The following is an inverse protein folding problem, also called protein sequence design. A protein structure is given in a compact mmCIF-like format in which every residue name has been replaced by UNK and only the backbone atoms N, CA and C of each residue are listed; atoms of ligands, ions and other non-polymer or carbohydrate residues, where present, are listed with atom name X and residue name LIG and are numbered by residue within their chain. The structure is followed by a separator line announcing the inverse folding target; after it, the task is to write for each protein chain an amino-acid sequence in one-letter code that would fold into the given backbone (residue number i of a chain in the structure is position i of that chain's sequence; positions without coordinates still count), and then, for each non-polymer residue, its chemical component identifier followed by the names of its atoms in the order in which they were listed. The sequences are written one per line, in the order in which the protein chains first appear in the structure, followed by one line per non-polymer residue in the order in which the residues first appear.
data_IF_256329405489
#
_entry.id   IF_256329405489
#
_cell.length_a   1.000
_cell.length_b   1.000
_cell.length_c   1.000
_cell.angle_alpha   90.00
_cell.angle_beta   90.00
_cell.angle_gamma   90.00
#
_symmetry.space_group_name_H-M   'P 1'
#
loop_
_entity.id
_entity.type
_entity.pdbx_description
1 polymer ?
#
# COMPACT_ATOMS: atom_id res chain seq x y z
N UNK A 1 -16.35 18.49 -24.42
CA UNK A 1 -15.38 17.52 -24.53
C UNK A 1 -15.50 16.86 -24.50
N UNK A 2 -15.11 16.00 -25.79
CA UNK A 2 -14.85 14.18 -25.76
C UNK A 2 -13.91 13.24 -25.08
N UNK A 3 -14.34 12.64 -24.36
CA UNK A 3 -12.98 11.56 -23.91
C UNK A 3 -13.18 10.40 -24.44
N UNK A 4 -12.55 9.28 -25.44
CA UNK A 4 -12.52 8.70 -25.63
C UNK A 4 -11.80 7.71 -25.69
N UNK A 5 -12.45 6.21 -24.69
CA UNK A 5 -12.23 5.30 -24.25
C UNK A 5 -11.54 4.10 -24.97
N UNK A 6 -10.05 3.62 -25.18
CA UNK A 6 -9.79 2.10 -25.69
C UNK A 6 -9.26 1.58 -24.91
N UNK A 7 -9.85 0.37 -24.31
CA UNK A 7 -9.22 -0.91 -23.47
C UNK A 7 -8.68 -1.86 -24.14
N UNK A 8 -7.76 -2.32 -24.13
CA UNK A 8 -6.83 -3.57 -24.62
C UNK A 8 -7.04 -4.49 -23.89
N UNK A 9 -8.65 -5.21 -24.25
CA UNK A 9 -8.57 -6.38 -23.58
C UNK A 9 -9.55 -7.24 -24.45
N UNK A 10 -9.51 -8.74 -24.73
CA UNK A 10 -10.28 -9.51 -25.26
C UNK A 10 -11.29 -10.36 -24.51
N UNK A 11 -12.45 -10.43 -25.12
CA UNK A 11 -12.98 -10.89 -24.29
C UNK A 11 -13.83 -12.29 -25.04
N UNK A 12 -14.75 -13.07 -24.24
CA UNK A 12 -15.48 -14.29 -25.28
C UNK A 12 -16.87 -13.86 -25.52
N UNK A 13 -17.54 -14.62 -26.28
CA UNK A 13 -18.88 -14.70 -26.67
C UNK A 13 -19.67 -14.40 -25.42
N UNK A 14 -20.78 -13.39 -25.24
CA UNK A 14 -21.60 -13.69 -24.10
C UNK A 14 -20.49 -12.35 -22.90
N UNK A 15 -19.25 -12.15 -23.04
CA UNK A 15 -18.89 -10.92 -22.26
C UNK A 15 -19.22 -9.62 -22.96
N UNK A 16 -19.18 -8.60 -21.76
CA UNK A 16 -19.32 -7.15 -22.71
C UNK A 16 -18.67 -6.03 -21.05
N UNK A 17 -17.80 -5.10 -21.76
CA UNK A 17 -17.02 -4.21 -20.96
C UNK A 17 -17.62 -3.08 -21.01
N UNK A 18 -17.65 -2.83 -19.60
CA UNK A 18 -18.47 -1.32 -19.29
C UNK A 18 -17.29 -0.34 -18.69
N UNK A 19 -17.37 1.08 -18.03
CA UNK A 19 -17.22 1.86 -17.53
C UNK A 19 -17.78 2.71 -16.61
N UNK A 20 -17.50 2.51 -15.35
CA UNK A 20 -17.73 3.42 -14.41
C UNK A 20 -16.92 4.62 -13.87
N UNK A 21 -17.49 5.22 -13.10
CA UNK A 21 -16.59 6.22 -12.44
C UNK A 21 -17.46 7.55 -12.21
N UNK A 22 -17.13 8.38 -11.81
CA UNK A 22 -17.73 9.79 -10.99
C UNK A 22 -17.91 10.90 -11.77
N UNK A 23 -18.59 10.63 -12.53
CA UNK A 23 -19.54 11.43 -13.76
C UNK A 23 -20.54 10.76 -13.89
N UNK A 24 -21.60 11.79 -14.50
CA UNK A 24 -22.69 11.17 -15.06
C UNK A 24 -22.79 9.99 -15.79
N UNK A 25 -21.93 10.40 -16.82
CA UNK A 25 -21.95 10.03 -18.31
C UNK A 25 -21.11 8.55 -17.63
N UNK A 26 -20.76 8.33 -17.03
CA UNK A 26 -20.11 7.12 -16.02
C UNK A 26 -20.76 6.25 -15.26
N UNK A 27 -22.29 6.88 -14.73
CA UNK A 27 -22.86 6.32 -13.76
C UNK A 27 -22.57 6.67 -12.32
N UNK A 28 -21.77 7.81 -11.90
CA UNK A 28 -21.17 8.27 -10.68
C UNK A 28 -21.16 6.83 -9.70
N UNK A 29 -20.07 6.51 -10.03
CA UNK A 29 -19.27 4.80 -9.53
C UNK A 29 -20.35 3.66 -8.98
N UNK A 30 -21.96 4.32 -9.40
CA UNK A 30 -22.65 3.50 -10.14
C UNK A 30 -22.44 2.21 -11.15
N UNK A 31 -22.40 0.51 -10.34
CA UNK A 31 -22.28 -0.16 -11.55
C UNK A 31 -23.10 -0.57 -12.66
N UNK A 32 -24.54 -0.49 -11.79
CA UNK A 32 -25.47 -0.71 -12.42
C UNK A 32 -25.97 0.50 -14.26
N UNK A 33 -25.77 1.68 -13.78
CA UNK A 33 -25.21 2.88 -14.85
C UNK A 33 -23.93 2.90 -15.37
N UNK A 34 -23.09 1.86 -15.26
CA UNK A 34 -22.19 1.86 -16.20
C UNK A 34 -22.38 2.51 -17.34
N UNK A 35 -21.20 2.76 -18.36
CA UNK A 35 -21.15 2.70 -19.42
C UNK A 35 -20.81 2.05 -20.23
N UNK A 36 -21.84 1.35 -21.50
CA UNK A 36 -21.32 0.29 -22.05
C UNK A 36 -20.25 0.69 -23.30
N UNK A 37 -19.24 -0.19 -23.29
CA UNK A 37 -18.33 -0.22 -24.41
C UNK A 37 -18.80 -1.27 -25.67
N UNK A 38 -18.00 -0.81 -27.19
CA UNK A 38 -18.43 -1.14 -28.15
C UNK A 38 -17.26 -1.95 -28.42
N UNK A 39 -17.28 -3.38 -28.46
CA UNK A 39 -15.91 -4.05 -29.43
C UNK A 39 -15.72 -3.16 -30.67
N UNK A 40 -14.20 -3.14 -30.94
CA UNK A 40 -13.68 -2.72 -32.00
C UNK A 40 -13.20 -3.45 -32.75
N UNK A 41 -12.44 -4.16 -32.76
CA UNK A 41 -11.48 -4.85 -33.22
C UNK A 41 -10.83 -6.15 -32.66
N UNK A 42 -9.73 -6.43 -32.96
CA UNK A 42 -9.08 -7.57 -32.49
C UNK A 42 -8.14 -7.38 -30.96
N UNK A 43 -8.16 -5.67 -30.89
CA UNK A 43 -7.11 -5.15 -29.73
C UNK A 43 -8.07 -4.62 -28.98
N UNK A 44 -8.91 -4.24 -29.37
CA UNK A 44 -9.62 -3.15 -28.24
C UNK A 44 -11.27 -2.63 -28.30
N UNK A 45 -11.62 -2.70 -27.01
CA UNK A 45 -13.03 -1.84 -26.69
C UNK A 45 -12.63 -0.86 -26.99
N UNK A 46 -14.21 0.02 -27.63
CA UNK A 46 -13.82 1.18 -27.28
C UNK A 46 -15.12 1.87 -27.13
N UNK A 47 -15.57 3.20 -26.59
CA UNK A 47 -16.30 3.92 -26.20
C UNK A 47 -15.91 5.60 -26.38
N UNK A 48 -17.01 6.18 -26.39
CA UNK A 48 -16.70 7.91 -26.25
C UNK A 48 -18.12 8.52 -25.11
N UNK A 49 -17.77 9.09 -24.17
CA UNK A 49 -18.72 10.22 -23.68
C UNK A 49 -18.40 11.99 -23.94
N UNK A 50 -19.05 12.48 -23.90
CA UNK A 50 -19.74 13.90 -24.36
C UNK A 50 -19.44 14.55 -22.63
N UNK A 51 -18.20 15.21 -22.07
CA UNK A 51 -18.49 16.17 -20.64
C UNK A 51 -19.41 17.39 -21.50
N UNK A 52 -20.18 17.98 -20.33
CA UNK A 52 -21.02 19.11 -20.75
C UNK A 52 -20.09 20.17 -20.39
N UNK A 53 -19.19 19.84 -19.22
CA UNK A 53 -18.54 21.10 -18.86
C UNK A 53 -16.84 20.64 -18.77
N UNK A 54 -15.83 21.14 -18.78
CA UNK A 54 -14.11 21.40 -18.48
C UNK A 54 -14.30 21.23 -17.52
N UNK A 55 -14.79 22.21 -16.78
CA UNK A 55 -14.42 22.77 -15.07
C UNK A 55 -15.18 22.36 -14.24
N UNK A 56 -15.99 21.42 -14.52
CA UNK A 56 -17.23 20.58 -13.36
C UNK A 56 -16.18 19.89 -12.49
N UNK A 57 -15.00 19.34 -13.43
CA UNK A 57 -14.39 18.28 -12.33
C UNK A 57 -12.90 19.00 -13.12
N UNK A 58 -11.79 18.48 -11.44
CA UNK A 58 -10.28 18.63 -11.73
C UNK A 58 -10.10 17.58 -12.36
N UNK A 59 -10.96 16.44 -11.35
CA UNK A 59 -10.44 14.81 -11.84
C UNK A 59 -11.36 13.57 -12.39
N UNK A 60 -11.68 13.07 -13.22
CA UNK A 60 -12.28 12.35 -13.45
C UNK A 60 -11.76 10.59 -13.61
N UNK A 61 -12.11 10.08 -12.11
CA UNK A 61 -11.47 9.01 -12.10
C UNK A 61 -12.58 7.81 -12.68
N UNK A 62 -11.82 6.42 -12.77
CA UNK A 62 -13.04 5.52 -13.86
C UNK A 62 -11.79 4.19 -13.49
N UNK A 63 -13.06 3.10 -14.15
CA UNK A 63 -12.54 1.85 -13.93
C UNK A 63 -14.02 1.10 -14.79
N UNK A 64 -12.81 0.06 -15.22
CA UNK A 64 -13.83 -0.82 -16.36
C UNK A 64 -14.02 -2.05 -15.38
N UNK A 65 -15.61 -2.85 -15.80
CA UNK A 65 -16.03 -3.81 -15.55
C UNK A 65 -16.24 -4.82 -16.87
N UNK A 66 -15.85 -6.07 -16.18
CA UNK A 66 -16.04 -6.99 -17.16
C UNK A 66 -17.31 -7.50 -16.95
N UNK A 67 -18.55 -7.91 -17.84
CA UNK A 67 -20.14 -8.03 -17.55
C UNK A 67 -20.56 -9.73 -18.29
N UNK A 68 -20.78 -10.84 -17.63
CA UNK A 68 -21.34 -11.78 -18.35
C UNK A 68 -22.85 -12.10 -17.55
N UNK A 69 -23.84 -12.66 -18.59
CA UNK A 69 -25.05 -12.94 -17.69
C UNK A 69 -25.05 -13.89 -16.80
N UNK A 70 -25.13 -13.96 -16.09
CA UNK A 70 -25.56 -15.05 -15.09
C UNK A 70 -24.14 -15.14 -13.86
N UNK A 71 -23.46 -14.34 -14.28
CA UNK A 71 -21.77 -13.78 -13.46
C UNK A 71 -21.82 -12.50 -12.79
N UNK A 72 -20.83 -12.73 -11.62
CA UNK A 72 -20.81 -11.27 -10.85
C UNK A 72 -19.92 -10.64 -11.83
N UNK A 73 -20.10 -9.61 -11.81
CA UNK A 73 -19.06 -8.22 -12.61
C UNK A 73 -17.90 -8.48 -11.47
N UNK A 74 -17.34 -8.83 -12.83
CA UNK A 74 -15.27 -8.67 -12.58
C UNK A 74 -14.95 -6.85 -12.54
N UNK A 75 -14.52 -6.32 -11.55
CA UNK A 75 -13.79 -5.23 -12.03
C UNK A 75 -12.45 -5.33 -12.13
N UNK A 76 -12.33 -4.08 -13.49
CA UNK A 76 -10.18 -3.95 -12.96
C UNK A 76 -10.02 -3.23 -11.98
N UNK A 77 -8.58 -4.07 -11.71
CA UNK A 77 -7.87 -3.74 -10.36
C UNK A 77 -7.49 -2.31 -9.68
N UNK A 78 -6.98 -1.80 -11.51
CA UNK A 78 -6.46 -0.69 -11.46
C UNK A 78 -7.26 0.91 -10.70
N UNK A 79 -7.40 0.75 -9.84
CA UNK A 79 -7.85 2.00 -9.61
C UNK A 79 -7.24 3.61 -9.58
N UNK A 80 -6.23 3.88 -10.07
CA UNK A 80 -5.36 4.88 -10.47
C UNK A 80 -5.65 5.67 -11.33
N UNK A 81 -6.32 5.35 -12.43
CA UNK A 81 -6.74 6.33 -13.79
C UNK A 81 -7.64 7.10 -13.39
N UNK A 82 -6.63 8.54 -13.66
CA UNK A 82 -7.18 9.44 -13.78
C UNK A 82 -7.24 10.62 -15.04
N UNK A 83 -8.51 11.62 -15.84
CA UNK A 83 -8.05 11.85 -16.93
C UNK A 83 -8.42 13.64 -16.14
N UNK A 84 -7.81 14.29 -16.39
CA UNK A 84 -7.53 15.89 -15.97
C UNK A 84 -8.07 16.45 -17.17
N UNK A 85 -9.40 16.91 -17.24
CA UNK A 85 -10.10 17.69 -18.16
C UNK A 85 -9.88 18.84 -18.40
N UNK A 86 -8.94 19.42 -17.26
CA UNK A 86 -9.09 21.19 -17.77
C UNK A 86 -7.81 21.27 -17.98
N UNK A 87 -7.47 20.63 -18.55
CA UNK A 87 -5.57 20.82 -19.72
C UNK A 87 -6.12 22.33 -21.37
N UNK A 88 -5.39 23.18 -20.66
CA UNK A 88 -5.33 24.21 -21.90
C UNK A 88 -5.15 24.41 -23.03
N UNK A 89 -4.84 22.92 -23.34
CA UNK A 89 -4.76 22.78 -24.94
C UNK A 89 -5.36 21.35 -25.76
N UNK A 90 -6.23 20.86 -24.87
CA UNK A 90 -6.98 20.31 -25.32
C UNK A 90 -8.18 20.34 -26.10
N UNK A 91 -8.98 19.85 -26.45
CA UNK A 91 -9.99 19.78 -27.50
C UNK A 91 -11.22 18.45 -26.77
N UNK A 92 -10.29 17.50 -27.00
CA UNK A 92 -10.55 16.29 -26.82
C UNK A 92 -9.51 15.08 -26.36
N UNK A 93 -9.95 14.49 -25.46
CA UNK A 93 -8.76 13.53 -24.83
C UNK A 93 -8.74 11.50 -25.28
N UNK A 94 -8.05 11.04 -25.35
CA UNK A 94 -8.13 9.48 -25.31
C UNK A 94 -7.16 9.18 -25.02
N UNK A 95 -7.33 7.79 -24.41
CA UNK A 95 -7.19 7.18 -23.26
C UNK A 95 -6.83 6.08 -23.85
N UNK A 96 -5.76 5.27 -23.52
CA UNK A 96 -5.45 4.13 -24.37
C UNK A 96 -5.24 2.79 -22.94
N UNK A 97 -5.80 2.07 -22.87
CA UNK A 97 -5.68 1.27 -21.45
C UNK A 97 -5.41 0.03 -21.35
N UNK A 98 -5.00 -0.71 -20.72
CA UNK A 98 -4.78 -2.15 -20.51
C UNK A 98 -5.40 -2.52 -19.54
N UNK A 99 -6.23 -3.61 -19.35
CA UNK A 99 -6.68 -4.42 -18.37
C UNK A 99 -5.78 -5.02 -17.34
N UNK A 100 -6.62 -4.77 -16.07
CA UNK A 100 -5.28 -4.92 -15.07
C UNK A 100 -6.64 -6.00 -14.29
N UNK A 101 -5.65 -7.64 -13.95
CA UNK A 101 -6.25 -8.05 -13.39
C UNK A 101 -6.64 -8.70 -11.70
N UNK A 102 -6.94 -8.64 -10.86
CA UNK A 102 -7.05 -8.59 -9.55
C UNK A 102 -5.78 -9.53 -9.21
N UNK A 103 -5.91 -10.74 -9.68
CA UNK A 103 -4.54 -11.83 -9.48
C UNK A 103 -3.38 -11.12 -10.33
N UNK A 104 -2.86 -9.93 -10.36
CA UNK A 104 -1.78 -9.80 -10.93
C UNK A 104 -0.65 -9.25 -9.54
N UNK A 105 0.04 -10.07 -9.52
CA UNK A 105 0.84 -10.27 -8.44
C UNK A 105 1.78 -8.55 -7.94
N UNK A 106 1.63 -7.89 -9.33
CA UNK A 106 2.45 -6.33 -9.24
C UNK A 106 1.65 -5.51 -7.80
N UNK A 107 0.11 -5.81 -8.18
CA UNK A 107 -1.00 -5.06 -7.25
C UNK A 107 -0.84 -5.16 -5.88
N UNK A 108 0.02 -6.51 -5.45
CA UNK A 108 0.37 -6.24 -3.63
C UNK A 108 1.23 -5.37 -3.44
N UNK A 109 2.07 -5.08 -4.35
CA UNK A 109 2.78 -3.73 -3.88
C UNK A 109 2.78 -2.63 -3.84
N UNK A 110 1.06 -2.09 -4.15
CA UNK A 110 0.82 -0.97 -4.03
C UNK A 110 0.08 -1.15 -2.52
N UNK A 111 -0.09 -1.93 -2.09
CA UNK A 111 -0.74 -2.08 -0.85
C UNK A 111 -0.10 -1.15 0.15
N UNK A 112 -0.91 -0.79 1.33
CA UNK A 112 -0.19 -0.20 2.17
C UNK A 112 1.19 -0.43 2.85
N UNK A 113 1.06 -1.78 3.06
CA UNK A 113 2.76 -1.87 4.12
C UNK A 113 3.61 -2.20 3.21
N UNK A 114 3.39 -2.55 1.80
CA UNK A 114 4.68 -2.12 1.13
C UNK A 114 4.88 -0.52 0.55
N UNK A 115 4.01 -0.20 0.35
CA UNK A 115 3.94 1.34 -0.24
C UNK A 115 4.79 2.22 0.97
N UNK A 116 3.86 2.16 2.01
CA UNK A 116 4.25 2.77 3.55
C UNK A 116 5.97 2.75 4.15
N UNK A 117 5.68 1.08 4.09
CA UNK A 117 6.87 0.81 5.26
C UNK A 117 8.21 -0.21 4.40
N UNK A 118 7.65 -1.45 3.54
CA UNK A 118 8.54 -1.96 3.52
C UNK A 118 8.89 -1.57 1.62
N UNK A 119 8.83 -0.78 0.94
CA UNK A 119 9.25 -0.68 -0.51
C UNK A 119 9.79 1.25 -0.47
N UNK A 120 9.61 1.75 0.79
CA UNK A 120 10.12 3.15 1.23
C UNK A 120 11.58 3.56 1.20
N UNK A 121 12.18 3.54 -0.36
CA UNK A 121 13.27 3.88 -0.72
C UNK A 121 13.11 5.19 -1.25
N UNK A 122 14.06 5.98 -0.71
CA UNK A 122 14.43 7.92 -1.54
C UNK A 122 14.80 7.22 -2.71
N UNK A 123 13.93 7.15 -3.89
CA UNK A 123 14.22 7.45 -4.99
C UNK A 123 15.06 8.67 -5.28
N UNK A 124 16.04 8.75 -6.32
CA UNK A 124 16.18 10.70 -6.81
C UNK A 124 15.35 10.14 -8.13
N UNK A 125 14.51 11.11 -8.10
CA UNK A 125 13.68 11.82 -9.07
C UNK A 125 14.84 12.41 -10.45
N UNK A 126 14.44 12.12 -12.04
CA UNK A 126 15.23 12.77 -13.19
C UNK A 126 14.66 13.82 -12.70
N UNK A 127 15.08 15.02 -13.26
CA UNK A 127 15.06 16.53 -12.94
C UNK A 127 14.60 16.69 -14.82
N UNK A 128 13.23 16.03 -14.99
CA UNK A 128 12.84 16.72 -16.55
C UNK A 128 11.95 18.14 -16.28
N UNK A 129 12.50 18.70 -17.45
CA UNK A 129 11.48 19.90 -18.25
C UNK A 129 10.22 19.10 -18.91
N UNK A 130 9.35 19.71 -18.13
CA UNK A 130 8.07 19.68 -19.04
C UNK A 130 7.96 19.80 -20.56
N UNK A 131 7.42 19.81 -21.45
CA UNK A 131 7.35 19.88 -22.56
C UNK A 131 6.22 21.30 -22.71
N UNK A 132 5.95 22.29 -23.29
CA UNK A 132 5.20 23.29 -23.34
C UNK A 132 3.85 22.70 -24.14
N UNK A 133 4.15 21.89 -25.08
CA UNK A 133 3.12 21.32 -25.96
C UNK A 133 3.63 19.97 -26.09
N UNK A 134 2.49 18.72 -25.82
CA UNK A 134 2.39 17.12 -26.22
C UNK A 134 1.54 16.90 -26.45
N UNK A 135 1.71 15.62 -27.31
CA UNK A 135 0.44 15.12 -27.91
C UNK A 135 -0.17 13.62 -27.45
N UNK A 136 0.70 13.24 -26.67
CA UNK A 136 0.97 12.25 -25.87
C UNK A 136 1.56 12.00 -24.74
N UNK A 137 0.95 11.57 -23.24
CA UNK A 137 1.73 11.17 -21.86
C UNK A 137 1.41 9.38 -21.94
N UNK A 138 2.37 9.31 -21.57
CA UNK A 138 3.24 7.35 -21.44
C UNK A 138 3.08 7.21 -19.85
N UNK A 139 2.24 6.53 -19.42
CA UNK A 139 2.09 6.05 -18.07
C UNK A 139 2.37 4.69 -18.25
N UNK A 140 3.21 3.77 -17.04
CA UNK A 140 3.34 2.43 -16.60
C UNK A 140 3.92 2.72 -15.02
N UNK A 141 2.99 1.43 -14.47
CA UNK A 141 3.48 0.85 -13.14
C UNK A 141 4.91 0.04 -13.26
N UNK A 142 5.75 0.72 -12.02
CA UNK A 142 7.02 -0.55 -11.54
C UNK A 142 7.41 0.19 -10.56
N UNK A 143 6.60 -1.40 -9.66
CA UNK A 143 6.29 -0.63 -8.05
C UNK A 143 8.19 -1.53 -7.46
N UNK A 144 8.67 -2.27 -8.06
CA UNK A 144 10.02 -2.95 -7.40
C UNK A 144 11.17 -2.37 -7.95
N UNK A 145 11.54 -0.44 -7.84
CA UNK A 145 12.06 -0.09 -8.72
C UNK A 145 12.93 0.71 -7.35
N UNK A 146 14.37 0.12 -7.81
CA UNK A 146 15.45 0.33 -6.55
C UNK A 146 15.87 2.08 -6.55
N UNK A 147 16.28 2.74 -5.25
CA UNK A 147 16.35 4.07 -5.25
C UNK A 147 17.51 4.59 -6.68
N UNK A 148 18.13 4.14 -6.91
CA UNK A 148 19.42 4.48 -8.07
C UNK A 148 18.82 4.00 -9.58
N UNK A 149 17.42 3.68 -9.54
CA UNK A 149 17.07 3.25 -10.71
C UNK A 149 15.97 4.04 -11.16
N UNK A 150 15.76 4.34 -12.95
CA UNK A 150 14.79 5.18 -13.35
C UNK A 150 13.96 4.22 -14.30
N UNK A 151 12.83 4.40 -14.56
CA UNK A 151 12.20 4.18 -16.00
C UNK A 151 12.25 5.09 -16.48
N UNK A 152 12.70 4.24 -18.23
CA UNK A 152 13.07 4.47 -19.00
C UNK A 152 12.46 4.32 -20.36
N UNK A 153 12.05 5.35 -21.50
CA UNK A 153 11.42 4.79 -22.35
C UNK A 153 12.22 5.30 -24.00
N UNK A 154 12.41 4.00 -24.62
CA UNK A 154 12.76 4.54 -26.21
C UNK A 154 11.85 3.45 -27.27
N UNK A 155 12.58 3.72 -28.45
CA UNK A 155 11.58 2.87 -29.49
C UNK A 155 12.20 3.46 -30.61
N UNK A 156 11.19 3.17 -31.85
CA UNK A 156 11.51 3.44 -33.31
C UNK A 156 11.06 5.42 -33.18
N UNK A 157 11.75 5.94 -34.27
CA UNK A 157 11.22 7.06 -34.17
C UNK A 157 12.31 7.95 -33.94
N UNK A 158 12.45 9.34 -34.60
CA UNK A 158 13.33 10.82 -34.28
C UNK A 158 13.65 10.69 -33.05
N UNK A 159 12.34 10.90 -31.99
CA UNK A 159 12.10 11.14 -30.77
C UNK A 159 12.98 10.69 -30.06
N UNK A 160 13.23 8.69 -30.25
CA UNK A 160 13.94 7.91 -29.74
C UNK A 160 15.39 7.91 -30.15
N UNK A 161 15.53 8.28 -31.05
CA UNK A 161 16.88 8.21 -31.35
C UNK A 161 16.86 6.84 -32.28
N UNK A 162 15.61 6.31 -32.51
CA UNK A 162 15.68 4.84 -33.08
C UNK A 162 16.06 3.68 -32.21
N UNK A 163 15.99 3.75 -30.98
CA UNK A 163 16.33 2.96 -30.05
C UNK A 163 17.80 2.98 -29.24
N UNK A 164 18.31 4.02 -29.80
CA UNK A 164 19.55 4.60 -29.32
C UNK A 164 19.67 4.48 -27.44
N UNK A 165 20.39 3.18 -26.79
CA UNK A 165 20.20 3.71 -25.49
C UNK A 165 21.07 4.41 -24.72
N UNK A 166 22.17 5.13 -25.48
CA UNK A 166 22.57 6.16 -24.90
C UNK A 166 22.06 7.40 -24.74
N UNK A 167 20.94 7.45 -25.38
CA UNK A 167 19.74 8.94 -25.38
C UNK A 167 17.85 8.29 -24.53
N UNK A 168 17.83 7.57 -23.88
CA UNK A 168 16.66 7.13 -23.58
C UNK A 168 16.35 8.25 -22.18
N UNK A 169 15.15 8.31 -22.27
CA UNK A 169 13.98 9.50 -22.50
C UNK A 169 13.53 9.22 -20.65
N UNK A 170 13.89 9.57 -19.36
CA UNK A 170 13.54 9.11 -18.53
C UNK A 170 11.97 9.39 -17.74
N UNK A 171 11.57 8.83 -17.12
CA UNK A 171 9.79 9.05 -16.42
C UNK A 171 9.82 9.79 -15.25
N UNK A 172 8.72 10.22 -14.59
CA UNK A 172 8.85 10.90 -13.52
C UNK A 172 7.92 10.07 -13.22
N UNK A 173 8.00 9.69 -11.58
CA UNK A 173 6.86 9.82 -10.74
C UNK A 173 5.70 10.34 -10.53
N UNK A 174 4.34 10.01 -10.98
CA UNK A 174 3.01 10.86 -10.54
C UNK A 174 2.31 9.76 -9.96
N UNK A 175 2.40 10.03 -8.69
CA UNK A 175 0.96 9.08 -7.85
C UNK A 175 1.89 7.77 -8.23
N UNK A 176 0.82 6.44 -8.30
CA UNK A 176 0.96 5.25 -8.25
C UNK A 176 1.78 4.93 -9.71
N UNK A 177 2.35 6.35 -10.60
CA UNK A 177 2.49 6.00 -12.15
C UNK A 177 3.79 6.33 -12.21
N UNK A 178 4.69 5.93 -13.23
CA UNK A 178 5.90 6.87 -13.74
C UNK A 178 5.42 7.55 -14.83
N UNK A 179 5.78 8.76 -15.69
CA UNK A 179 4.66 9.32 -16.94
C UNK A 179 5.76 9.97 -17.54
N UNK A 180 5.73 10.31 -18.64
CA UNK A 180 6.57 11.40 -19.60
C UNK A 180 5.32 11.57 -20.58
N UNK A 181 5.47 12.91 -20.54
CA UNK A 181 4.75 13.57 -21.79
C UNK A 181 5.41 13.81 -23.43
N UNK A 182 5.22 14.01 -24.49
CA UNK A 182 6.39 13.41 -25.38
C UNK A 182 5.36 14.10 -26.93
N UNK A 183 5.71 14.97 -27.41
CA UNK A 183 5.05 15.40 -29.30
C UNK A 183 5.77 14.69 -29.81
N UNK A 184 4.28 13.56 -30.63
CA UNK A 184 4.96 12.92 -31.79
C UNK A 184 4.59 13.21 -32.70
N UNK A 185 3.94 14.20 -32.96
CA UNK A 185 3.49 15.22 -34.49
C UNK A 185 4.02 15.29 -35.41
N UNK A 186 5.45 14.86 -35.27
CA UNK A 186 6.82 14.65 -36.34
C UNK A 186 6.80 13.29 -36.82
N UNK A 187 6.91 12.09 -35.69
CA UNK A 187 6.93 10.65 -36.32
C UNK A 187 5.77 9.87 -37.26
N UNK A 188 6.34 9.31 -37.39
CA UNK A 188 6.43 8.11 -38.70
C UNK A 188 5.22 7.11 -37.69
N UNK A 189 4.63 6.57 -38.16
CA UNK A 189 3.29 5.42 -37.28
C UNK A 189 3.33 4.36 -38.09
N UNK A 190 3.27 3.11 -37.37
CA UNK A 190 3.34 2.61 -36.06
C UNK A 190 4.95 2.99 -35.23
N UNK A 191 4.50 3.52 -34.18
CA UNK A 191 5.22 3.53 -33.72
C UNK A 191 5.69 2.46 -32.24
N UNK A 192 7.03 1.47 -32.47
CA UNK A 192 7.38 0.53 -31.34
C UNK A 192 7.94 0.87 -30.72
N UNK A 193 8.24 0.85 -29.45
CA UNK A 193 8.56 1.39 -28.08
C UNK A 193 8.42 0.10 -27.14
N UNK A 194 9.80 0.27 -26.05
CA UNK A 194 9.79 -0.21 -24.76
C UNK A 194 10.39 0.63 -23.84
N UNK A 195 9.71 0.20 -22.19
CA UNK A 195 10.05 0.48 -21.43
C UNK A 195 11.20 -0.01 -20.93
N UNK A 196 12.26 0.54 -19.69
CA UNK A 196 13.57 -0.32 -18.95
C UNK A 196 13.92 0.11 -17.85
N UNK A 197 14.77 -0.22 -17.44
CA UNK A 197 15.07 0.03 -16.25
C UNK A 197 16.49 0.75 -16.41
N UNK A 198 16.72 2.32 -16.45
CA UNK A 198 18.16 3.01 -16.21
C UNK A 198 19.08 2.83 -14.96
N UNK A 199 20.20 2.40 -14.36
CA UNK A 199 20.47 2.54 -13.09
C UNK A 199 21.39 3.13 -13.25
N UNK A 200 21.40 4.58 -12.56
CA UNK A 200 22.20 5.50 -12.45
C UNK A 200 23.77 5.14 -11.77
N UNK A 201 23.66 4.61 -11.06
CA UNK A 201 25.10 4.17 -10.13
C UNK A 201 25.82 3.72 -11.50
N UNK A 202 25.24 2.05 -11.67
CA UNK A 202 26.27 1.44 -12.56
C UNK A 202 26.30 1.90 -14.42
N UNK A 203 25.34 2.91 -14.51
CA UNK A 203 24.86 3.36 -15.57
C UNK A 203 24.95 2.50 -16.86
N UNK A 204 23.76 1.24 -16.71
CA UNK A 204 23.61 -0.20 -17.03
C UNK A 204 22.01 0.38 -17.94
N UNK A 205 21.47 -0.11 -18.69
CA UNK A 205 20.16 -0.18 -18.99
C UNK A 205 19.47 -1.24 -19.53
N UNK A 206 18.28 -2.19 -18.84
CA UNK A 206 17.38 -3.42 -19.34
C UNK A 206 16.44 -3.13 -19.99
N UNK A 207 15.93 -3.60 -21.00
CA UNK A 207 15.05 -3.63 -21.36
C UNK A 207 13.89 -4.00 -20.63
N UNK A 208 12.19 -3.83 -20.65
CA UNK A 208 11.52 -4.60 -19.76
C UNK A 208 11.39 -6.22 -21.45
N UNK A 209 10.83 -6.97 -20.56
CA UNK A 209 10.42 -8.07 -21.49
C UNK A 209 9.07 -8.42 -22.29
N UNK A 210 9.17 -9.37 -23.24
CA UNK A 210 8.29 -9.48 -24.08
C UNK A 210 8.91 -8.93 -25.53
N UNK A 211 7.52 -8.48 -26.64
CA UNK A 211 7.76 -7.86 -27.75
C UNK A 211 7.52 -6.54 -27.23
N UNK A 212 8.12 -5.54 -28.63
CA UNK A 212 7.98 -4.26 -28.30
C UNK A 212 6.12 -4.17 -28.62
N UNK A 213 6.21 -2.92 -27.53
CA UNK A 213 4.62 -2.36 -27.74
C UNK A 213 4.78 -1.67 -29.06
N UNK A 214 3.53 -1.47 -29.45
CA UNK A 214 2.82 -0.64 -30.21
C UNK A 214 1.47 0.55 -30.08
N UNK A 215 2.48 1.17 -31.17
CA UNK A 215 1.30 2.72 -30.77
C UNK A 215 1.08 3.00 -32.02
N UNK A 216 -0.29 2.62 -32.55
CA UNK A 216 -1.11 2.92 -33.83
C UNK A 216 -1.69 4.02 -33.84
N UNK A 217 -2.37 5.24 -32.96
CA UNK A 217 -3.02 6.36 -33.23
C UNK A 217 -1.97 7.30 -33.34
N UNK A 218 -1.98 8.06 -34.21
CA UNK A 218 -1.29 9.22 -34.99
C UNK A 218 -2.06 10.45 -33.95
N UNK A 219 -1.62 11.59 -33.90
CA UNK A 219 -2.02 12.69 -33.25
C UNK A 219 -3.15 13.65 -33.97
N UNK A 220 -3.78 13.57 -33.11
CA UNK A 220 -5.12 14.45 -33.74
C UNK A 220 -4.60 15.82 -32.97
N UNK A 221 -5.04 16.48 -34.26
CA UNK A 221 -4.97 18.17 -33.75
C UNK A 221 -5.86 18.50 -32.79
N UNK A 222 -5.43 19.06 -31.72
CA UNK A 222 -6.35 19.51 -30.67
C UNK A 222 -6.14 18.65 -29.84
N UNK A 223 -5.90 17.60 -29.72
CA UNK A 223 -5.94 16.36 -28.94
C UNK A 223 -5.28 15.73 -27.70
N UNK A 224 -5.22 15.25 -26.97
CA UNK A 224 -3.99 14.62 -26.45
C UNK A 224 -4.32 12.76 -26.14
N UNK A 225 -3.80 12.02 -26.50
CA UNK A 225 -3.49 10.60 -26.01
C UNK A 225 -3.10 10.47 -24.23
N UNK A 226 -3.11 9.89 -23.64
CA UNK A 226 -2.90 8.95 -22.86
C UNK A 226 -2.66 7.64 -22.69
N UNK A 227 -1.67 7.02 -22.56
CA UNK A 227 -1.53 5.51 -22.69
C UNK A 227 -1.19 5.20 -21.09
N UNK A 228 -2.28 4.72 -20.14
CA UNK A 228 -1.81 3.65 -19.35
C UNK A 228 -1.45 2.30 -19.62
N UNK A 229 0.24 1.58 -19.73
CA UNK A 229 0.06 0.87 -20.41
C UNK A 229 0.56 -0.23 -19.59
N UNK A 230 -0.11 -0.42 -18.06
CA UNK A 230 -0.36 -1.19 -16.61
C UNK A 230 0.94 -1.22 -16.44
N UNK A 231 1.64 -2.73 -16.09
CA UNK A 231 2.83 -2.68 -15.14
C UNK A 231 4.06 -2.99 -16.35
N UNK A 232 5.49 -2.52 -16.16
CA UNK A 232 6.20 -2.45 -16.62
C UNK A 232 6.45 -4.38 -16.45
N UNK A 233 7.08 -4.99 -18.01
CA UNK A 233 7.51 -6.01 -17.70
C UNK A 233 8.95 -6.83 -17.30
N UNK A 234 9.00 -6.28 -15.70
CA UNK A 234 10.22 -7.46 -15.00
C UNK A 234 10.42 -8.78 -14.86
N UNK A 235 10.97 -9.34 -14.55
CA UNK A 235 11.78 -10.83 -14.02
C UNK A 235 12.00 -10.10 -12.91
N UNK A 236 11.33 -9.53 -11.84
CA UNK A 236 11.78 -9.09 -10.33
C UNK A 236 10.70 -9.39 -9.69
N UNK A 237 11.17 -10.06 -8.33
CA UNK A 237 10.36 -10.50 -7.29
C UNK A 237 10.61 -9.27 -6.05
N UNK A 238 10.07 -9.58 -5.15
CA UNK A 238 10.26 -8.64 -3.43
C UNK A 238 10.16 -10.37 -2.59
N UNK A 239 11.47 -10.20 -2.06
CA UNK A 239 11.58 -11.48 -0.70
C UNK A 239 11.63 -10.55 0.81
N UNK A 240 10.92 -11.41 0.99
CA UNK A 240 11.24 -10.82 2.84
C UNK A 240 10.93 -11.88 3.79
N UNK A 241 11.31 -11.98 5.15
CA UNK A 241 11.23 -12.95 6.06
C UNK A 241 10.78 -12.24 7.45
N UNK A 242 9.38 -13.07 7.55
CA UNK A 242 9.13 -12.76 8.93
C UNK A 242 9.17 -13.61 10.20
N UNK A 243 8.70 -13.25 11.33
CA UNK A 243 8.72 -14.17 12.48
C UNK A 243 7.59 -13.84 13.34
N UNK A 244 6.77 -15.56 13.29
CA UNK A 244 5.62 -15.03 14.26
C UNK A 244 6.02 -15.88 15.55
N UNK A 245 5.89 -15.20 16.93
CA UNK A 245 6.27 -14.95 17.93
C UNK A 245 5.08 -14.95 18.79
N UNK A 246 4.75 -15.44 20.05
CA UNK A 246 4.09 -15.22 21.06
C UNK A 246 4.80 -14.03 22.15
N UNK A 247 4.83 -12.88 22.53
CA UNK A 247 5.01 -12.07 23.54
C UNK A 247 5.67 -12.81 24.59
N UNK A 248 4.52 -13.47 25.46
CA UNK A 248 4.76 -14.34 26.19
C UNK A 248 6.29 -14.95 26.20
N UNK A 249 6.75 -15.65 25.54
CA UNK A 249 8.19 -16.57 24.99
C UNK A 249 9.29 -15.45 25.04
N UNK A 250 8.85 -14.30 24.86
CA UNK A 250 10.01 -13.50 24.80
C UNK A 250 11.26 -13.38 26.40
N UNK A 251 12.56 -13.53 26.49
CA UNK A 251 13.14 -13.71 27.15
C UNK A 251 14.10 -12.61 27.34
N UNK A 252 14.38 -11.72 28.38
CA UNK A 252 15.12 -10.30 28.72
C UNK A 252 15.49 -10.61 29.91
N UNK A 253 16.88 -9.66 30.09
CA UNK A 253 17.70 -9.62 31.23
C UNK A 253 16.83 -8.62 31.71
N UNK A 254 15.82 -7.76 31.81
CA UNK A 254 14.75 -6.89 32.41
C UNK A 254 13.36 -7.57 32.92
N UNK A 255 13.31 -9.05 32.23
CA UNK A 255 11.98 -9.56 31.93
C UNK A 255 11.03 -9.91 33.83
N UNK A 256 10.02 -10.56 33.61
CA UNK A 256 9.32 -10.73 34.73
C UNK A 256 9.27 -12.70 34.75
N UNK A 257 9.71 -13.12 34.43
CA UNK A 257 9.79 -14.82 33.81
C UNK A 257 8.42 -14.74 32.54
N UNK A 258 8.37 -13.84 32.09
CA UNK A 258 7.54 -13.67 30.66
C UNK A 258 8.49 -12.71 29.73
N UNK A 259 8.05 -12.65 28.49
CA UNK A 259 7.60 -11.78 27.78
C UNK A 259 6.62 -10.50 27.57
N UNK A 260 7.33 -9.09 27.73
CA UNK A 260 6.59 -8.12 27.85
C UNK A 260 6.45 -7.09 27.08
N UNK A 261 5.73 -5.68 27.16
CA UNK A 261 5.70 -4.88 25.39
C UNK A 261 7.29 -4.37 25.63
N UNK A 262 7.32 -4.17 26.41
CA UNK A 262 9.21 -3.63 26.28
C UNK A 262 10.05 -4.35 25.50
N UNK A 263 10.11 -5.65 26.11
CA UNK A 263 10.56 -6.56 24.73
C UNK A 263 11.06 -6.83 23.61
N UNK A 264 9.04 -6.38 23.12
CA UNK A 264 8.87 -5.86 21.36
C UNK A 264 9.97 -5.06 21.35
N UNK A 265 10.38 -4.54 21.94
CA UNK A 265 11.93 -2.81 21.74
C UNK A 265 13.09 -3.76 20.88
N UNK A 266 13.13 -4.42 21.70
CA UNK A 266 14.38 -5.55 21.44
C UNK A 266 14.67 -6.25 20.58
N UNK A 267 13.59 -7.17 20.52
CA UNK A 267 13.18 -7.73 19.29
C UNK A 267 12.98 -7.29 17.70
N UNK A 268 12.14 -5.97 17.76
CA UNK A 268 12.62 -5.06 16.69
C UNK A 268 14.14 -4.73 16.51
N UNK A 269 14.88 -3.99 17.48
CA UNK A 269 16.28 -3.69 17.33
C UNK A 269 16.89 -5.34 16.62
N UNK A 270 16.54 -6.23 17.09
CA UNK A 270 17.54 -7.44 16.09
C UNK A 270 16.85 -8.33 14.93
N UNK A 271 15.11 -7.65 14.62
CA UNK A 271 15.08 -7.96 13.48
C UNK A 271 15.62 -6.82 12.06
N UNK A 272 15.51 -5.55 12.87
CA UNK A 272 16.87 -4.61 11.52
C UNK A 272 17.87 -5.35 11.39
N UNK A 273 18.67 -5.74 12.37
CA UNK A 273 19.91 -5.82 12.47
C UNK A 273 19.96 -7.44 11.76
N UNK A 274 18.84 -8.39 11.88
CA UNK A 274 19.17 -9.71 10.82
C UNK A 274 18.17 -9.27 9.55
N UNK A 275 17.56 -8.35 8.99
CA UNK A 275 16.75 -7.71 7.62
C UNK A 275 15.89 -8.91 7.93
N UNK A 276 14.79 -9.16 9.03
CA UNK A 276 13.37 -9.13 9.04
C UNK A 276 12.52 -8.65 8.80
N UNK A 277 11.71 -8.86 8.18
CA UNK A 277 10.63 -7.42 7.46
C UNK A 277 9.29 -6.88 8.23
N UNK A 278 8.66 -8.25 9.06
CA UNK A 278 7.79 -8.46 9.68
C UNK A 278 7.98 -9.25 11.02
N UNK A 279 7.24 -8.73 12.14
CA UNK A 279 6.99 -9.51 13.21
C UNK A 279 5.17 -9.81 13.36
N UNK A 280 5.06 -10.62 13.97
CA UNK A 280 3.86 -11.24 13.88
C UNK A 280 3.65 -11.36 15.27
N UNK A 281 2.59 -11.51 15.78
CA UNK A 281 2.45 -11.87 17.52
C UNK A 281 0.97 -12.84 17.63
N UNK A 282 1.10 -13.16 18.57
CA UNK A 282 -0.14 -13.98 18.85
C UNK A 282 -1.25 -13.25 19.25
N UNK A 283 -2.14 -13.39 19.70
CA UNK A 283 -2.94 -12.02 20.32
C UNK A 283 -2.74 -11.82 21.81
N UNK A 284 -2.93 -10.98 21.69
CA UNK A 284 -2.74 -9.92 22.54
C UNK A 284 -3.55 -9.36 24.22
N UNK A 285 -4.59 -9.61 23.39
CA UNK A 285 -5.91 -9.35 24.50
C UNK A 285 -6.20 -9.80 25.72
N UNK A 286 -6.56 -9.36 26.75
CA UNK A 286 -6.93 -10.05 27.78
C UNK A 286 -7.88 -11.15 27.53
N UNK A 287 -7.28 -12.13 28.45
CA UNK A 287 -7.40 -13.66 28.53
C UNK A 287 -8.26 -14.47 30.11
N UNK A 288 -7.99 -12.96 30.98
CA UNK A 288 -8.12 -13.16 32.31
C UNK A 288 -10.21 -13.61 32.52
N UNK A 289 -10.36 -14.47 32.73
CA UNK A 289 -11.55 -15.09 32.70
C UNK A 289 -11.70 -15.89 33.96
N UNK A 290 -10.73 -16.81 34.48
CA UNK A 290 -10.57 -17.59 35.59
C UNK A 290 -9.58 -17.28 36.70
N UNK A 291 -8.49 -16.51 36.33
CA UNK A 291 -7.46 -16.46 37.35
C UNK A 291 -6.87 -17.97 37.27
N UNK A 292 -6.77 -18.79 36.66
CA UNK A 292 -5.77 -19.46 36.51
C UNK A 292 -5.13 -19.66 35.36
N UNK A 293 -4.23 -21.11 35.33
CA UNK A 293 -3.48 -21.13 33.88
C UNK A 293 -4.23 -21.12 32.70
N UNK A 294 -5.61 -22.16 32.58
CA UNK A 294 -6.44 -22.02 31.69
C UNK A 294 -6.47 -20.25 30.55
N UNK A 295 -6.19 -19.33 31.21
CA UNK A 295 -6.21 -18.07 30.78
C UNK A 295 -5.36 -17.86 29.71
N UNK A 296 -4.02 -18.57 30.21
CA UNK A 296 -2.69 -18.50 29.65
C UNK A 296 -2.88 -18.44 27.84
N UNK A 297 -4.32 -18.92 27.71
CA UNK A 297 -4.73 -19.48 26.30
C UNK A 297 -4.68 -18.08 25.36
N UNK A 298 -4.10 -17.79 24.40
CA UNK A 298 -4.23 -16.37 23.71
C UNK A 298 -5.51 -16.13 23.28
N UNK A 299 -6.19 -16.91 22.38
CA UNK A 299 -7.66 -16.96 21.78
C UNK A 299 -8.82 -17.11 22.41
N UNK A 300 -8.89 -16.92 23.75
CA UNK A 300 -9.96 -16.77 24.57
C UNK A 300 -9.82 -16.02 25.08
N UNK A 301 -9.89 -14.30 24.65
CA UNK A 301 -9.91 -13.64 24.87
C UNK A 301 -11.28 -12.41 24.98
N UNK A 302 -11.17 -12.02 26.69
CA UNK A 302 -12.42 -11.04 27.44
C UNK A 302 -12.86 -10.20 26.62
N UNK A 303 -11.95 -9.78 26.14
CA UNK A 303 -12.32 -8.10 25.41
C UNK A 303 -11.82 -7.94 24.04
N UNK A 304 -11.77 -7.59 22.94
CA UNK A 304 -11.54 -7.65 21.72
C UNK A 304 -10.34 -6.11 21.91
N UNK A 305 -10.35 -4.99 22.64
CA UNK A 305 -9.61 -3.74 22.95
C UNK A 305 -8.95 -3.97 24.07
N UNK A 306 -9.17 -4.98 24.91
CA UNK A 306 -7.96 -4.44 26.07
C UNK A 306 -7.15 -5.73 26.22
N UNK A 307 -5.84 -5.14 26.38
CA UNK A 307 -4.53 -5.87 26.00
C UNK A 307 -4.39 -6.51 27.75
N UNK A 308 -3.98 -7.92 27.26
CA UNK A 308 -3.29 -8.79 28.34
C UNK A 308 -2.63 -7.69 29.84
N UNK A 309 -2.87 -7.67 30.62
CA UNK A 309 -2.13 -7.50 32.07
C UNK A 309 -0.31 -8.00 31.98
N UNK A 310 -0.35 -9.31 31.68
CA UNK A 310 0.72 -10.06 31.97
C UNK A 310 1.87 -9.42 31.31
N UNK A 311 1.87 -8.94 29.85
CA UNK A 311 2.33 -8.09 29.17
C UNK A 311 3.06 -6.63 29.63
N UNK A 312 2.33 -5.87 30.79
CA UNK A 312 2.72 -4.64 31.39
C UNK A 312 4.41 -4.99 31.86
N UNK A 313 4.74 -3.98 32.06
CA UNK A 313 6.11 -4.02 32.02
C UNK A 313 6.45 -2.96 33.40
N UNK A 314 6.69 -3.84 34.92
CA UNK A 314 6.54 -2.99 35.67
C UNK A 314 7.21 -1.84 36.39
N UNK A 315 8.56 -1.50 35.97
CA UNK A 315 10.12 -0.92 35.87
C UNK A 315 9.26 0.35 35.23
N UNK A 316 8.34 0.29 33.75
CA UNK A 316 7.88 0.92 33.09
C UNK A 316 6.78 2.21 33.78
N UNK A 317 6.08 1.26 34.61
CA UNK A 317 4.73 1.68 35.45
C UNK A 317 4.90 2.56 37.00
N UNK A 318 6.15 1.91 37.16
CA UNK A 318 6.75 2.46 38.71
C UNK A 318 7.27 3.70 38.65
N UNK A 319 8.07 3.59 37.57
CA UNK A 319 9.02 4.55 36.83
C UNK A 319 9.68 5.45 38.03
N UNK A 320 10.06 6.45 38.02
CA UNK A 320 10.99 7.16 38.98
C UNK A 320 10.80 7.34 40.60
N UNK A 321 9.36 7.12 40.79
CA UNK A 321 8.50 7.50 42.09
C UNK A 321 8.25 6.26 42.81
N UNK A 322 8.72 5.06 42.03
CA UNK A 322 8.04 3.73 42.67
C UNK A 322 9.15 2.96 42.61
N UNK A 323 10.23 3.37 42.07
CA UNK A 323 11.61 2.46 41.98
C UNK A 323 12.20 1.52 43.14
N UNK A 324 11.95 1.75 44.51
CA UNK A 324 12.14 0.96 45.70
C UNK A 324 11.46 0.05 45.15
N UNK A 325 9.99 -0.19 45.40
CA UNK A 325 8.74 -1.14 45.51
C UNK A 325 9.77 -1.85 44.26
N UNK A 326 9.80 -1.52 42.87
CA UNK A 326 10.46 -2.52 42.10
C UNK A 326 11.84 -3.38 42.34
N UNK A 327 12.84 -2.41 42.83
CA UNK A 327 14.04 -2.92 43.50
C UNK A 327 13.75 -3.88 44.74
N UNK A 328 12.60 -4.11 45.47
CA UNK A 328 12.51 -5.05 46.33
C UNK A 328 12.37 -6.23 45.81
N UNK A 329 11.66 -6.20 44.57
CA UNK A 329 11.37 -7.34 44.18
C UNK A 329 12.44 -8.19 42.79
N UNK A 330 13.66 -7.46 42.80
CA UNK A 330 14.62 -8.10 42.17
C UNK A 330 14.94 -9.53 42.61
N UNK A 331 15.07 -10.32 43.48
CA UNK A 331 14.97 -11.74 43.75
C UNK A 331 14.40 -12.35 43.12
N UNK A 332 12.72 -12.37 43.47
CA UNK A 332 11.76 -12.62 43.29
C UNK A 332 11.44 -12.53 40.98
N UNK A 333 12.01 -11.54 40.85
CA UNK A 333 12.50 -11.30 39.23
C UNK A 333 13.31 -12.37 38.82
N UNK A 334 14.73 -12.40 39.32
CA UNK A 334 15.39 -13.48 38.87
C UNK A 334 15.16 -15.02 39.01
N UNK A 335 13.99 -15.14 40.24
CA UNK A 335 13.96 -16.69 40.57
C UNK A 335 12.90 -17.25 39.52
N UNK A 336 12.09 -15.66 39.06
CA UNK A 336 10.91 -16.21 37.63
C UNK A 336 11.81 -16.33 36.40
N UNK A 337 12.70 -15.74 35.87
CA UNK A 337 13.58 -15.54 34.92
C UNK A 337 14.19 -17.17 34.60
N UNK A 338 14.19 -17.63 35.92
CA UNK A 338 15.05 -18.90 36.43
C UNK A 338 14.75 -19.88 35.77
N UNK A 339 13.00 -20.03 35.21
CA UNK A 339 12.58 -21.13 35.38
C UNK A 339 12.22 -21.50 33.72
N UNK A 340 12.05 -22.74 33.37
CA UNK A 340 12.26 -23.64 32.03
C UNK A 340 11.05 -23.29 31.36
N UNK A 341 10.10 -23.06 32.24
CA UNK A 341 8.46 -22.47 31.95
C UNK A 341 7.76 -21.34 32.54
N UNK A 342 7.11 -20.88 31.93
CA UNK A 342 6.29 -19.87 32.37
C UNK A 342 4.92 -20.52 33.45
N UNK A 343 6.05 -19.60 34.53
CA UNK A 343 4.71 -19.66 35.81
C UNK A 343 3.49 -18.76 35.60
N UNK A 344 2.48 -18.94 34.80
CA UNK A 344 1.77 -17.82 34.21
C UNK A 344 0.75 -17.43 35.30
N UNK A 345 0.38 -18.31 36.21
CA UNK A 345 -0.28 -17.94 37.57
C UNK A 345 0.27 -16.78 38.64
N UNK A 346 2.00 -17.90 38.86
CA UNK A 346 2.12 -16.78 39.64
C UNK A 346 3.11 -15.44 39.61
N UNK A 347 3.15 -15.19 38.01
CA UNK A 347 3.64 -13.90 37.45
C UNK A 347 2.17 -13.30 37.44
N UNK A 348 0.92 -13.72 37.39
CA UNK A 348 -0.53 -13.00 36.84
C UNK A 348 -0.72 -12.14 38.63
N UNK A 349 -0.24 -13.48 39.42
CA UNK A 349 -0.89 -12.92 40.89
C UNK A 349 -0.41 -11.52 41.06
N UNK A 350 1.26 -12.07 40.69
CA UNK A 350 2.43 -11.16 41.46
C UNK A 350 2.42 -9.59 40.62
N UNK A 351 2.29 -9.60 39.53
CA UNK A 351 1.92 -8.25 38.27
C UNK A 351 1.03 -7.21 38.97
N UNK A 352 0.05 -8.28 39.07
CA UNK A 352 -1.57 -7.65 39.61
C UNK A 352 -1.16 -7.17 41.06
N UNK A 353 -0.49 -7.60 42.03
CA UNK A 353 -0.26 -7.41 43.12
C UNK A 353 0.13 -6.04 43.28
N UNK A 354 1.05 -5.92 42.58
CA UNK A 354 2.07 -4.66 42.23
C UNK A 354 1.54 -3.27 41.67
N UNK A 355 0.84 -4.29 40.56
CA UNK A 355 0.06 -2.85 39.66
C UNK A 355 -0.98 -1.96 41.02
N UNK A 356 -1.93 -3.13 41.52
CA UNK A 356 -2.73 -2.66 42.68
C UNK A 356 -1.98 -1.66 43.40
N UNK A 357 -0.91 -2.13 44.01
CA UNK A 357 -0.38 -1.33 45.09
C UNK A 357 -0.18 0.18 44.53
N UNK A 358 0.75 0.10 43.60
CA UNK A 358 0.94 1.16 42.29
C UNK A 358 -0.10 2.47 41.94
N UNK A 359 -1.55 1.58 41.84
CA UNK A 359 -2.79 2.19 42.00
C UNK A 359 -3.59 3.28 42.88
N UNK A 360 -3.13 2.48 43.93
CA UNK A 360 -3.69 2.83 45.12
C UNK A 360 -2.76 3.90 45.38
N UNK A 361 -1.40 4.60 45.12
CA UNK A 361 -0.77 5.20 45.65
C UNK A 361 -1.07 6.50 44.41
N UNK A 362 -1.17 6.70 43.30
CA UNK A 362 -1.20 7.12 42.06
C UNK A 362 -2.97 7.62 42.09
N UNK A 363 -3.62 7.06 42.13
CA UNK A 363 -5.27 6.89 42.03
C UNK A 363 -6.17 8.61 41.85
N UNK A 364 -5.35 9.41 43.02
CA UNK A 364 -5.54 10.37 43.50
C UNK A 364 -4.94 11.90 42.27
N UNK A 365 -3.90 10.88 41.58
CA UNK A 365 -3.18 11.89 40.85
C UNK A 365 -4.20 11.49 38.70
N UNK A 366 -4.60 10.68 38.65
CA UNK A 366 -5.34 10.17 37.39
C UNK A 366 -6.26 10.62 37.86
N UNK A 367 -7.32 11.61 38.72
CA UNK A 367 -8.61 12.38 38.80
C UNK A 367 -8.00 13.54 38.55
N UNK A 368 -7.16 13.85 37.85
CA UNK A 368 -6.44 15.17 37.62
C UNK A 368 -5.83 15.09 36.42
N UNK A 369 -5.47 13.90 35.50
CA UNK A 369 -4.66 13.58 34.68
C UNK A 369 -5.63 14.22 33.30
N UNK A 370 -5.40 15.21 32.65
CA UNK A 370 -6.46 15.38 31.16
C UNK A 370 -5.85 14.51 30.54
N UNK A 371 -4.58 13.59 30.20
CA UNK A 371 -4.32 12.46 29.40
C UNK A 371 -5.06 11.27 29.68
N UNK A 372 -5.69 11.34 30.88
CA UNK A 372 -6.38 9.96 31.26
C UNK A 372 -7.66 10.14 30.99
N UNK A 373 -8.34 11.26 31.44
CA UNK A 373 -9.76 11.96 31.04
C UNK A 373 -10.23 12.05 29.54
N UNK A 374 -9.09 12.53 29.04
CA UNK A 374 -9.36 11.82 27.20
C UNK A 374 -9.48 10.86 26.51
N UNK A 375 -8.50 9.74 27.24
CA UNK A 375 -7.98 8.31 27.22
C UNK A 375 -9.80 7.69 27.53
N UNK A 376 -10.21 8.01 28.58
CA UNK A 376 -11.10 7.62 29.27
C UNK A 376 -12.41 7.79 28.70
N UNK A 377 -12.81 9.13 28.19
CA UNK A 377 -14.09 9.71 27.80
C UNK A 377 -14.34 9.07 26.08
N UNK A 378 -12.95 8.45 25.19
CA UNK A 378 -12.92 8.19 24.23
C UNK A 378 -12.81 6.33 23.97
N UNK A 379 -13.00 6.19 25.06
CA UNK A 379 -13.17 4.71 25.06
C UNK A 379 -14.30 4.19 26.11
N UNK A 380 -14.89 4.98 26.48
CA UNK A 380 -16.02 4.67 27.85
C UNK A 380 -16.71 3.88 27.59
N UNK A 381 -17.31 3.34 26.45
CA UNK A 381 -18.21 2.49 25.67
C UNK A 381 -17.31 1.24 25.78
N UNK A 382 -16.34 0.76 25.79
CA UNK A 382 -15.70 -0.47 26.18
C UNK A 382 -15.18 -0.52 27.38
N UNK A 383 -14.63 0.70 28.08
CA UNK A 383 -13.75 0.08 28.81
C UNK A 383 -14.46 0.47 30.23
N UNK A 384 -15.48 0.83 30.50
CA UNK A 384 -16.55 0.76 31.84
C UNK A 384 -17.12 -0.83 31.93
N UNK A 385 -17.58 -1.38 30.62
CA UNK A 385 -17.86 -3.06 31.09
C UNK A 385 -16.73 -3.97 31.42
N UNK A 386 -15.78 -3.17 31.06
CA UNK A 386 -14.61 -4.16 30.84
C UNK A 386 -14.04 -4.53 32.45
N UNK A 387 -13.71 -3.08 33.15
CA UNK A 387 -13.37 -2.70 34.46
C UNK A 387 -14.19 -2.94 35.37
#
# INVERSE_FOLDING_TARGET
MKIHFYLRYHTHFGQTIFITGNTGALGNDNRAEAFALSYLDNEFWYGSIEMPDKKALKEINYRYILREEGEVDILDADADRVVDPTGKVTKDIGVIDTWNTEGNFENVFYTLPFQKHLLKEHYKAPKLKEPKLYTHEFKVKAPLLNANEWVCITGSGKIFDNWDVKKLLPLKATGNWYSIKINLSKEDFPIRYKYGIYNTRTKTFIFESGNDRVLHQHPVKKSTTILHDGFIHLHRTWRGSGIAIPIFSLRSTKGFGTGEFNDINLLVDWAMNTGIKMLQFLPINDTTATHTAKDSYPYSAISAFALHPLYINLDSVAGGKHASLIKALNKKKKSLELQPHLDYEGVMKFKLSILKEIFHAEKEFFLTDINYFNYFDLNREWLVPYA
#
